data_IF_935654348293
#
_entry.id   IF_935654348293
#
_cell.length_a   1.000
_cell.length_b   1.000
_cell.length_c   1.000
_cell.angle_alpha   90.00
_cell.angle_beta   90.00
_cell.angle_gamma   90.00
#
_symmetry.space_group_name_H-M   'P 1'
#
loop_
_entity.id
_entity.type
_entity.pdbx_description
1 polymer ?
#
# COMPACT_ATOMS: atom_id res chain seq x y z
N UNK A 1 16.11 2.20 0.53
CA UNK A 1 15.66 2.25 -1.01
C UNK A 1 14.05 2.66 -0.88
N UNK A 2 13.47 3.54 -0.35
CA UNK A 2 11.72 3.75 -0.68
C UNK A 2 11.13 4.64 -1.66
N UNK A 3 12.33 5.20 -2.73
CA UNK A 3 12.33 5.75 -3.80
C UNK A 3 11.78 5.52 -5.10
N UNK A 4 12.24 4.50 -5.22
CA UNK A 4 11.41 3.49 -6.39
C UNK A 4 10.13 3.91 -7.18
N UNK A 5 10.60 5.42 -7.92
CA UNK A 5 9.32 5.80 -8.76
C UNK A 5 8.62 4.68 -9.60
N UNK A 6 7.53 4.33 -8.91
CA UNK A 6 6.16 3.15 -9.41
C UNK A 6 6.18 2.05 -8.40
N UNK A 7 6.88 1.62 -7.36
CA UNK A 7 6.21 0.77 -6.66
C UNK A 7 5.12 1.03 -5.64
N UNK A 8 3.78 0.03 -5.29
CA UNK A 8 2.71 0.44 -4.59
C UNK A 8 3.12 0.21 -2.80
N UNK A 9 3.95 1.23 -2.28
CA UNK A 9 4.65 1.09 -1.08
C UNK A 9 3.85 1.98 -0.32
N UNK A 10 3.56 3.06 -0.87
CA UNK A 10 2.83 4.47 0.35
C UNK A 10 1.74 4.16 0.49
N UNK A 11 1.58 3.91 -0.74
CA UNK A 11 -0.18 3.02 -0.72
C UNK A 11 -0.97 2.36 -0.41
N UNK A 12 -0.04 1.29 -0.48
CA UNK A 12 0.03 0.15 1.01
C UNK A 12 -0.24 0.00 2.08
N UNK A 13 1.12 0.87 2.70
CA UNK A 13 1.24 1.37 3.72
C UNK A 13 -0.14 2.62 4.29
N UNK A 14 -0.72 3.49 3.32
CA UNK A 14 -1.41 4.42 3.93
C UNK A 14 -2.96 3.60 3.84
N UNK A 15 -3.26 2.63 2.57
CA UNK A 15 -4.74 2.22 3.02
C UNK A 15 -4.48 1.10 4.19
N UNK A 16 -3.41 0.29 4.74
CA UNK A 16 -2.97 -0.57 5.74
C UNK A 16 -3.55 0.34 7.05
N UNK A 17 -3.16 1.43 7.09
CA UNK A 17 -2.80 2.43 8.53
C UNK A 17 -4.55 2.74 8.25
N UNK A 18 -5.33 3.26 7.24
CA UNK A 18 -6.85 3.57 7.08
C UNK A 18 -7.62 2.43 7.52
N UNK A 19 -7.51 1.41 6.97
CA UNK A 19 -8.04 0.23 7.69
C UNK A 19 -7.62 -0.29 9.15
N UNK A 20 -6.74 -0.32 9.73
CA UNK A 20 -6.61 -0.20 11.02
C UNK A 20 -7.02 1.00 11.87
N UNK A 21 -7.14 2.47 11.61
CA UNK A 21 -7.98 3.31 11.85
C UNK A 21 -9.22 3.09 12.69
N UNK A 22 -10.12 2.96 11.33
CA UNK A 22 -11.41 2.22 10.82
C UNK A 22 -11.78 1.36 12.24
N UNK A 23 -10.76 -0.17 11.68
CA UNK A 23 -11.69 -1.22 12.86
C UNK A 23 -11.09 -0.91 14.25
N UNK A 24 -10.01 -0.07 14.67
CA UNK A 24 -9.36 0.64 16.22
C UNK A 24 -11.28 1.50 16.72
N UNK A 25 -11.92 2.03 16.12
CA UNK A 25 -12.82 2.02 16.63
C UNK A 25 -13.83 1.72 16.59
N UNK A 26 -13.95 0.25 16.60
CA UNK A 26 -15.26 -0.85 16.33
C UNK A 26 -14.65 -1.90 17.16
N UNK A 27 -13.82 -2.93 16.93
CA UNK A 27 -13.44 -4.08 17.37
C UNK A 27 -12.11 -4.01 18.85
N UNK A 28 -11.52 -2.74 19.19
CA UNK A 28 -10.29 -2.49 19.70
C UNK A 28 -8.76 -3.23 19.15
N UNK A 29 -8.01 -2.67 19.90
CA UNK A 29 -6.49 -2.58 19.68
C UNK A 29 -5.84 -4.17 18.33
N UNK A 30 -6.59 -5.06 19.21
CA UNK A 30 -5.74 -6.24 18.51
C UNK A 30 -6.43 -6.62 17.48
N UNK A 31 -7.57 -6.46 17.25
CA UNK A 31 -8.19 -6.83 15.68
C UNK A 31 -7.58 -5.57 14.67
N UNK A 32 -7.50 -4.51 15.08
CA UNK A 32 -7.07 -3.14 14.47
C UNK A 32 -5.80 -3.42 14.03
N UNK A 33 -4.73 -4.46 14.48
CA UNK A 33 -3.28 -4.48 14.18
C UNK A 33 -3.57 -5.62 13.27
N UNK A 34 -4.25 -6.93 13.42
CA UNK A 34 -4.11 -7.83 12.57
C UNK A 34 -5.20 -7.20 10.85
N UNK A 35 -5.55 -6.16 10.88
CA UNK A 35 -6.42 -5.66 9.60
C UNK A 35 -5.80 -5.04 9.29
N UNK A 36 -5.06 -4.16 9.82
CA UNK A 36 -3.89 -3.28 9.18
C UNK A 36 -2.41 -4.05 8.58
N UNK A 37 -2.54 -5.38 9.20
CA UNK A 37 -0.90 -6.12 8.67
C UNK A 37 -1.61 -6.95 7.42
N UNK A 38 -3.42 -7.52 7.42
CA UNK A 38 -3.39 -8.14 6.71
C UNK A 38 -3.78 -7.30 5.27
N UNK A 39 -4.41 -6.29 5.27
CA UNK A 39 -4.81 -5.17 4.33
C UNK A 39 -3.15 -4.80 3.73
N UNK A 40 -2.08 -4.50 4.50
CA UNK A 40 -0.78 -4.40 3.89
C UNK A 40 0.17 -5.34 3.07
N UNK A 41 -0.27 -6.17 3.97
CA UNK A 41 0.19 -7.62 3.10
C UNK A 41 -0.20 -7.80 1.93
N UNK A 42 -1.34 -7.96 1.98
CA UNK A 42 -2.85 -8.26 0.79
C UNK A 42 -2.24 -7.47 -0.27
N UNK A 43 -1.85 -5.68 -0.52
CA UNK A 43 -2.17 -4.82 -1.30
C UNK A 43 -0.55 -5.02 -1.81
N UNK A 44 0.58 -4.80 -1.11
CA UNK A 44 1.87 -5.03 -1.57
C UNK A 44 1.85 -6.59 -1.82
N UNK A 45 1.52 -7.59 -1.45
CA UNK A 45 1.72 -9.24 -2.12
C UNK A 45 1.13 -8.96 -3.57
N UNK A 46 -0.02 -8.57 -3.73
CA UNK A 46 -1.22 -8.16 -4.57
C UNK A 46 -0.63 -7.41 -5.77
N UNK A 47 -0.02 -6.37 -5.33
CA UNK A 47 0.92 -5.16 -5.97
C UNK A 47 2.05 -5.95 -6.91
N UNK A 48 2.55 -7.02 -6.34
CA UNK A 48 4.07 -8.12 -6.43
C UNK A 48 3.45 -8.70 -7.55
N UNK A 49 2.33 -9.33 -7.19
CA UNK A 49 1.44 -10.30 -8.13
C UNK A 49 1.14 -9.99 -9.44
N UNK A 50 0.18 -8.80 -9.14
CA UNK A 50 -0.51 -8.40 -10.37
C UNK A 50 0.84 -7.51 -11.60
N UNK A 51 1.99 -7.43 -10.99
CA UNK A 51 2.73 -6.63 -11.86
C UNK A 51 2.66 -5.42 -12.03
N UNK A 52 1.66 -4.59 -10.81
CA UNK A 52 1.23 -2.95 -11.06
C UNK A 52 2.30 -2.34 -10.94
N UNK A 53 2.93 -1.82 -12.00
CA UNK A 53 3.94 -0.59 -12.17
C UNK A 53 3.43 0.44 -12.46
N UNK A 54 3.37 1.52 -11.15
CA UNK A 54 3.03 3.00 -11.86
C UNK A 54 3.45 3.49 -13.33
N UNK A 55 3.14 4.01 -14.21
CA UNK A 55 4.16 4.64 -15.06
C UNK A 55 4.47 5.63 -14.78
N UNK A 56 5.88 5.81 -14.95
CA UNK A 56 6.81 6.50 -14.30
C UNK A 56 6.91 8.22 -15.22
N UNK A 57 6.66 9.12 -14.71
CA UNK A 57 6.36 9.93 -15.64
C UNK A 57 7.80 10.76 -15.90
N UNK A 58 8.45 10.66 -17.34
CA UNK A 58 9.40 10.84 -17.88
C UNK A 58 9.49 12.68 -18.32
N UNK A 59 10.09 13.02 -17.65
CA UNK A 59 10.45 14.59 -17.63
C UNK A 59 11.20 15.20 -19.09
N UNK A 60 11.48 14.00 -20.12
CA UNK A 60 11.97 14.18 -21.56
C UNK A 60 11.11 13.75 -22.11
N UNK A 61 10.41 14.62 -23.39
CA UNK A 61 9.43 14.17 -24.79
C UNK A 61 10.66 13.19 -25.51
N UNK A 62 9.91 12.19 -25.84
CA UNK A 62 10.55 11.59 -27.12
C UNK A 62 10.89 12.18 -28.45
N UNK A 63 11.92 12.22 -28.54
CA UNK A 63 12.78 12.53 -29.81
C UNK A 63 12.21 11.97 -31.24
#
# INVERSE_FOLDING_TARGET
MVLRQGELYVTAAFLGALAGWFVSGYLGTGTALFAAGLVTFRLRGGSLAFGWRLPVYRSRPPR
#
